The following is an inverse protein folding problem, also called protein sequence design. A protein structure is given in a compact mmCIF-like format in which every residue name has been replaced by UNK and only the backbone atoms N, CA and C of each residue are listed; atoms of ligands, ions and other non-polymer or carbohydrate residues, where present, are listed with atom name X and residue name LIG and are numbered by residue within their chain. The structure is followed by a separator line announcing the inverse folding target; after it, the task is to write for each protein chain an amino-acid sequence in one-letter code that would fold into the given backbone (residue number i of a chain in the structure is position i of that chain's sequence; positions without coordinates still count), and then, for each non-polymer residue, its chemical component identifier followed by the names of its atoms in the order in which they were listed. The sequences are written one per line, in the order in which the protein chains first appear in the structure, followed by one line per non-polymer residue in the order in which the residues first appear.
data_IF_848872603391
#
_entry.id   IF_848872603391
#
_cell.length_a   1.000
_cell.length_b   1.000
_cell.length_c   1.000
_cell.angle_alpha   90.00
_cell.angle_beta   90.00
_cell.angle_gamma   90.00
#
_symmetry.space_group_name_H-M   'P 1'
#
loop_
_entity.id
_entity.type
_entity.pdbx_description
1 polymer ?
#
# COMPACT_ATOMS: atom_id res chain seq x y z
N UNK A 1 -25.32 -41.95 17.89
CA UNK A 1 -26.07 -41.78 16.33
C UNK A 1 -27.52 -41.00 16.94
N UNK A 2 -27.66 -41.09 18.36
CA UNK A 2 -28.65 -40.49 19.00
C UNK A 2 -28.45 -38.88 18.98
N UNK A 3 -27.12 -38.34 19.74
CA UNK A 3 -27.18 -36.85 19.55
C UNK A 3 -26.82 -35.89 17.89
N UNK A 4 -26.71 -36.88 17.12
CA UNK A 4 -27.01 -36.42 15.76
C UNK A 4 -28.50 -35.75 15.41
N UNK A 5 -29.46 -37.14 15.80
CA UNK A 5 -30.95 -37.13 15.87
C UNK A 5 -31.67 -35.94 16.56
N UNK A 6 -31.24 -35.83 17.85
CA UNK A 6 -31.36 -34.76 18.80
C UNK A 6 -30.83 -33.49 18.30
N UNK A 7 -30.02 -33.25 17.70
CA UNK A 7 -29.38 -32.00 17.23
C UNK A 7 -30.61 -31.77 16.08
N UNK A 8 -30.38 -32.64 15.58
CA UNK A 8 -31.40 -32.69 13.72
C UNK A 8 -32.76 -31.91 14.26
N UNK A 9 -33.41 -32.86 15.32
CA UNK A 9 -34.88 -32.49 15.92
C UNK A 9 -34.84 -31.28 16.50
N UNK A 10 -34.16 -30.12 17.30
CA UNK A 10 -33.90 -29.13 18.06
C UNK A 10 -33.88 -28.07 17.00
N UNK A 11 -33.23 -28.64 15.87
CA UNK A 11 -33.16 -27.68 14.69
C UNK A 11 -33.92 -27.58 13.40
N UNK A 12 -34.62 -28.63 13.29
CA UNK A 12 -35.22 -28.72 12.29
C UNK A 12 -36.79 -27.72 12.32
N UNK A 13 -37.01 -27.61 13.42
CA UNK A 13 -38.36 -26.39 13.54
C UNK A 13 -37.89 -24.80 13.11
N UNK A 14 -36.69 -24.60 12.78
CA UNK A 14 -36.01 -23.67 12.24
C UNK A 14 -35.39 -23.69 10.71
N UNK A 15 -35.44 -25.08 10.44
CA UNK A 15 -34.95 -25.27 9.20
C UNK A 15 -36.17 -25.33 8.00
N UNK A 16 -36.29 -23.71 7.97
CA UNK A 16 -37.63 -23.73 6.85
C UNK A 16 -36.61 -22.92 5.43
N UNK A 17 -36.91 -23.08 4.36
CA UNK A 17 -36.60 -22.82 3.10
C UNK A 17 -36.05 -21.17 3.59
N UNK A 18 -36.61 -20.41 4.10
CA UNK A 18 -36.68 -19.16 4.13
C UNK A 18 -35.36 -18.55 4.80
N UNK A 19 -35.31 -19.78 6.54
CA UNK A 19 -33.85 -19.71 7.24
C UNK A 19 -32.76 -19.91 6.85
N UNK A 20 -32.88 -20.95 5.86
CA UNK A 20 -31.64 -21.89 5.04
C UNK A 20 -31.01 -20.30 4.24
N UNK A 21 -32.00 -19.46 3.26
CA UNK A 21 -31.81 -18.79 2.02
C UNK A 21 -30.86 -17.57 3.42
N UNK A 22 -31.64 -17.14 4.44
CA UNK A 22 -31.13 -16.57 4.93
C UNK A 22 -29.66 -16.58 6.15
N UNK A 23 -29.94 -17.91 6.56
CA UNK A 23 -28.39 -18.39 6.84
C UNK A 23 -26.88 -18.50 5.29
N UNK A 24 -27.47 -18.99 4.03
CA UNK A 24 -26.56 -18.85 3.59
C UNK A 24 -26.30 -17.29 2.78
N UNK A 25 -27.14 -16.46 2.87
CA UNK A 25 -26.75 -15.01 2.47
C UNK A 25 -26.05 -14.08 3.70
N UNK A 26 -26.30 -14.76 4.97
CA UNK A 26 -25.52 -14.36 5.67
C UNK A 26 -24.08 -14.61 6.04
N UNK A 27 -23.52 -16.41 5.72
CA UNK A 27 -22.58 -16.61 5.18
C UNK A 27 -22.06 -15.99 4.31
N UNK A 28 -22.59 -15.98 3.27
CA UNK A 28 -22.10 -14.83 2.35
C UNK A 28 -21.97 -13.84 2.33
N UNK A 29 -22.52 -12.61 3.22
CA UNK A 29 -22.19 -11.19 3.49
C UNK A 29 -20.66 -11.96 4.07
N UNK A 30 -20.98 -12.44 5.63
CA UNK A 30 -19.94 -12.38 6.53
C UNK A 30 -18.25 -13.16 5.70
N UNK A 31 -18.43 -13.77 4.64
CA UNK A 31 -17.47 -14.54 3.53
C UNK A 31 -17.08 -12.94 2.84
N UNK A 32 -17.69 -12.41 2.44
CA UNK A 32 -17.35 -11.16 2.13
C UNK A 32 -16.54 -10.02 3.20
N UNK A 33 -17.17 -10.10 3.78
CA UNK A 33 -16.73 -9.09 5.02
C UNK A 33 -15.35 -9.19 5.13
N UNK A 34 -15.02 -11.07 5.24
CA UNK A 34 -13.55 -11.28 5.97
C UNK A 34 -12.60 -11.47 5.02
N UNK A 35 -13.36 -11.12 3.33
CA UNK A 35 -12.43 -11.15 2.05
C UNK A 35 -12.14 -9.46 2.56
N UNK A 36 -12.94 -8.57 2.65
CA UNK A 36 -12.60 -7.00 3.15
C UNK A 36 -11.65 -6.82 4.19
N UNK A 37 -11.54 -7.53 5.58
CA UNK A 37 -10.76 -7.03 6.27
C UNK A 37 -9.05 -7.60 5.97
N UNK A 38 -8.84 -8.50 5.04
CA UNK A 38 -7.61 -8.79 4.51
C UNK A 38 -7.05 -7.85 3.60
N UNK A 39 -7.67 -6.53 3.53
CA UNK A 39 -7.04 -5.42 2.59
C UNK A 39 -7.46 -4.22 3.22
N UNK A 40 -7.52 -4.21 4.77
CA UNK A 40 -7.34 -2.70 5.22
C UNK A 40 -6.19 -2.52 5.28
N UNK A 41 -5.86 -1.27 5.21
CA UNK A 41 -4.25 -0.77 5.01
C UNK A 41 -4.52 -0.51 6.88
N UNK A 42 -3.07 -1.28 7.65
CA UNK A 42 -2.61 -0.35 8.44
C UNK A 42 -1.76 0.49 8.25
N UNK A 43 -2.37 1.68 8.99
CA UNK A 43 -1.33 2.41 9.18
C UNK A 43 -0.19 1.96 10.35
N UNK A 44 0.73 2.01 9.62
CA UNK A 44 2.06 1.59 10.33
C UNK A 44 3.11 1.92 10.22
N UNK A 45 3.60 2.76 11.58
CA UNK A 45 5.03 2.91 11.51
C UNK A 45 6.45 1.61 11.24
N UNK A 46 6.82 1.58 10.36
CA UNK A 46 7.98 0.24 10.00
C UNK A 46 9.52 0.91 10.88
N UNK A 47 9.72 0.61 11.46
CA UNK A 47 11.29 0.80 12.13
C UNK A 47 12.31 -0.50 11.40
N UNK A 48 12.51 -0.02 9.65
CA UNK A 48 13.15 -1.35 9.30
C UNK A 48 14.48 -1.28 9.42
N UNK A 49 15.26 -2.60 9.60
CA UNK A 49 16.80 -2.23 9.64
C UNK A 49 17.54 -1.64 10.66
N UNK A 50 17.46 -2.28 11.82
CA UNK A 50 17.66 -1.62 12.98
C UNK A 50 17.51 -0.10 13.35
N UNK A 51 16.45 0.11 12.83
CA UNK A 51 16.49 1.66 13.50
C UNK A 51 16.85 2.66 12.13
N UNK A 52 17.31 1.74 10.86
CA UNK A 52 17.80 2.60 9.96
C UNK A 52 17.07 3.39 8.66
N UNK A 53 15.66 2.90 8.54
CA UNK A 53 14.71 3.54 8.06
C UNK A 53 13.74 3.30 8.72
N UNK A 54 13.17 5.17 8.64
CA UNK A 54 11.39 5.17 9.08
C UNK A 54 10.40 5.50 8.04
N UNK A 55 9.24 3.92 8.14
CA UNK A 55 8.48 4.16 7.42
C UNK A 55 7.03 4.70 8.12
N UNK A 56 6.27 5.74 7.27
CA UNK A 56 4.87 6.16 8.45
C UNK A 56 4.07 5.69 7.17
N UNK A 57 3.17 4.64 6.81
CA UNK A 57 2.27 4.58 5.55
C UNK A 57 1.31 3.26 5.60
N UNK A 58 0.69 3.32 4.51
CA UNK A 58 -0.41 1.91 4.66
C UNK A 58 0.64 0.76 4.26
N UNK A 59 0.40 -0.35 4.86
CA UNK A 59 0.87 -1.77 4.61
C UNK A 59 -0.19 -2.94 4.41
N UNK A 60 0.57 -3.66 3.40
CA UNK A 60 -0.06 -4.39 2.72
C UNK A 60 0.86 -6.33 3.03
N UNK A 61 0.34 -6.93 3.29
CA UNK A 61 1.05 -8.20 3.29
C UNK A 61 2.72 -7.63 4.07
N UNK A 62 2.99 -6.70 4.99
CA UNK A 62 4.34 -6.70 5.28
C UNK A 62 4.81 -5.88 4.60
N UNK A 63 3.96 -5.52 3.69
CA UNK A 63 5.23 -4.44 2.52
C UNK A 63 4.65 -3.32 2.16
N UNK A 64 5.29 -2.20 2.38
CA UNK A 64 4.98 -0.90 2.09
C UNK A 64 4.12 -0.78 0.44
N UNK A 65 3.17 -0.17 0.80
CA UNK A 65 2.26 -0.13 -0.48
C UNK A 65 1.10 1.31 -0.30
N UNK A 66 0.40 1.90 -1.06
CA UNK A 66 0.05 2.91 -1.62
C UNK A 66 0.66 4.06 -0.89
N UNK A 67 0.21 5.34 -0.40
CA UNK A 67 0.78 6.40 -0.34
C UNK A 67 1.16 6.35 1.41
N UNK A 68 2.93 6.50 1.73
CA UNK A 68 3.28 6.63 2.77
C UNK A 68 4.74 7.36 2.21
N UNK A 69 5.18 7.63 3.43
CA UNK A 69 6.51 8.33 3.53
C UNK A 69 7.81 7.50 4.13
N UNK A 70 8.74 7.66 3.26
CA UNK A 70 9.97 6.67 3.98
C UNK A 70 11.30 8.10 4.40
N UNK A 71 11.69 7.88 5.49
CA UNK A 71 12.83 8.76 5.85
C UNK A 71 13.58 7.53 6.10
N UNK A 72 14.84 7.82 5.16
CA UNK A 72 16.27 7.27 5.61
C UNK A 72 17.36 7.55 6.36
N UNK A 73 17.76 6.78 6.74
CA UNK A 73 19.09 6.83 7.66
C UNK A 73 19.60 7.99 7.96
N UNK A 74 20.49 8.40 6.06
CA UNK A 74 20.83 9.28 5.96
C UNK A 74 20.25 10.72 5.50
N UNK A 75 18.91 10.91 6.15
CA UNK A 75 17.93 12.01 6.26
C UNK A 75 17.57 12.08 4.80
N UNK A 76 17.43 11.58 3.64
CA UNK A 76 16.79 11.61 2.55
C UNK A 76 15.43 10.90 2.68
N UNK A 77 14.38 12.08 2.18
CA UNK A 77 12.86 11.83 2.42
C UNK A 77 12.00 11.30 0.87
N UNK A 78 11.55 10.28 1.05
CA UNK A 78 10.44 9.76 0.20
C UNK A 78 8.62 10.19 0.20
N UNK A 79 8.28 10.88 -0.48
CA UNK A 79 6.81 11.19 0.17
C UNK A 79 6.08 10.18 -1.08
N UNK A 80 5.26 9.34 -1.39
CA UNK A 80 4.24 9.19 -2.52
C UNK A 80 3.91 8.02 -2.63
N UNK A 81 3.64 7.48 -3.20
CA UNK A 81 2.83 5.73 -4.04
C UNK A 81 4.28 4.73 -4.06
N UNK A 82 3.98 4.02 -3.02
CA UNK A 82 4.90 2.54 -3.14
C UNK A 82 3.62 1.20 -3.64
N UNK A 83 4.45 0.40 -4.26
CA UNK A 83 4.10 -0.90 -4.51
C UNK A 83 5.18 -2.02 -4.13
N UNK A 84 4.73 -2.91 -3.62
CA UNK A 84 5.52 -3.67 -3.07
C UNK A 84 6.62 -3.60 -2.24
N UNK A 85 7.04 -2.52 -1.85
CA UNK A 85 8.41 -1.80 -0.67
C UNK A 85 9.25 -1.40 -1.72
N UNK A 86 8.52 -0.79 -2.99
CA UNK A 86 9.48 0.15 -3.96
C UNK A 86 8.76 1.35 -4.29
N UNK A 87 9.24 2.39 -4.88
CA UNK A 87 8.70 3.79 -4.84
C UNK A 87 8.06 3.24 -6.20
N UNK A 88 6.27 3.62 -6.34
CA UNK A 88 6.24 2.94 -8.07
C UNK A 88 4.55 4.08 -7.69
N UNK A 89 4.98 5.26 -9.04
CA UNK A 89 3.63 6.07 -9.42
C UNK A 89 4.47 7.48 -8.43
N UNK A 90 3.55 8.35 -8.69
CA UNK A 90 3.79 9.78 -8.42
C UNK A 90 4.24 9.99 -6.88
N UNK A 91 5.46 10.63 -6.98
CA UNK A 91 6.05 10.81 -5.69
C UNK A 91 7.38 12.07 -5.84
N UNK A 92 7.60 12.55 -4.76
CA UNK A 92 8.12 13.49 -4.06
C UNK A 92 9.73 12.96 -3.38
N UNK A 93 10.81 12.84 -4.08
CA UNK A 93 12.28 12.62 -3.15
C UNK A 93 13.04 13.87 -3.10
N UNK A 94 13.35 14.36 -1.77
CA UNK A 94 13.98 15.15 -1.57
C UNK A 94 15.24 14.40 -0.76
N UNK A 95 16.53 15.23 -1.21
CA UNK A 95 17.72 14.37 -0.45
C UNK A 95 18.10 15.50 -0.04
N UNK A 96 18.36 15.12 1.32
CA UNK A 96 19.61 15.83 2.84
C UNK A 96 20.35 16.99 2.37
N UNK A 97 21.10 16.52 1.13
CA UNK A 97 21.87 17.77 0.55
C UNK A 97 21.14 18.60 -0.14
N UNK A 98 20.06 18.94 -0.46
CA UNK A 98 18.91 19.98 -0.84
C UNK A 98 18.51 19.65 -2.07
N UNK A 99 18.83 19.00 -3.40
CA UNK A 99 18.14 18.33 -4.21
C UNK A 99 16.71 17.67 -4.14
N UNK A 100 16.00 17.45 -5.17
CA UNK A 100 14.49 17.64 -4.98
C UNK A 100 13.86 16.92 -6.54
N UNK A 101 13.50 15.58 -6.31
CA UNK A 101 12.98 15.14 -7.60
C UNK A 101 11.30 15.35 -7.09
N UNK A 102 10.30 15.37 -7.95
CA UNK A 102 8.93 15.49 -8.03
C UNK A 102 8.18 14.84 -9.53
N UNK A 103 7.79 14.11 -9.32
CA UNK A 103 7.51 12.96 -10.41
C UNK A 103 6.66 11.65 -10.54
N UNK A 104 6.71 11.36 -11.57
CA UNK A 104 6.30 10.11 -11.62
C UNK A 104 8.41 8.83 -11.50
N UNK A 105 7.58 7.53 -10.50
CA UNK A 105 8.43 6.60 -10.23
C UNK A 105 8.03 5.15 -10.69
N UNK A 106 9.06 4.95 -11.08
CA UNK A 106 9.07 3.28 -11.64
C UNK A 106 10.10 2.43 -10.76
N UNK A 107 9.95 1.01 -10.25
CA UNK A 107 10.99 0.78 -9.53
C UNK A 107 12.36 1.31 -8.79
N UNK A 108 11.52 2.44 -7.95
CA UNK A 108 12.69 3.27 -7.15
C UNK A 108 13.10 4.52 -7.92
N UNK A 109 12.87 4.65 -9.47
CA UNK A 109 13.84 5.30 -10.10
C UNK A 109 12.86 6.83 -10.84
N UNK A 110 12.95 7.98 -11.34
CA UNK A 110 12.80 8.13 -12.09
C UNK A 110 12.13 8.08 -13.42
N UNK A 111 10.83 7.94 -13.40
CA UNK A 111 10.63 7.83 -14.66
C UNK A 111 9.35 8.23 -15.55
N UNK A 112 9.24 8.86 -16.54
CA UNK A 112 8.09 9.88 -17.00
C UNK A 112 8.73 11.05 -17.01
N UNK A 113 7.66 11.98 -17.06
CA UNK A 113 7.20 13.58 -17.07
C UNK A 113 8.00 13.57 -15.38
N UNK A 114 9.17 15.07 -14.75
CA UNK A 114 9.30 14.76 -13.72
C UNK A 114 9.85 16.58 -13.70
N UNK A 115 9.86 16.80 -12.42
CA UNK A 115 11.51 18.32 -12.43
C UNK A 115 11.97 17.58 -10.80
N UNK A 116 12.91 18.28 -11.49
CA UNK A 116 14.60 18.12 -10.39
C UNK A 116 14.59 19.36 -9.89
N UNK A 117 14.87 19.56 -8.72
CA UNK A 117 15.35 20.99 -8.15
C UNK A 117 16.62 20.57 -7.94
N UNK A 118 18.21 21.41 -8.20
CA UNK A 118 19.13 21.04 -7.55
C UNK A 118 19.19 21.79 -6.64
N UNK A 119 20.20 21.26 -5.49
CA UNK A 119 20.78 22.07 -4.27
C UNK A 119 20.74 24.10 -4.95
N UNK A 120 21.39 24.00 -5.56
CA UNK A 120 21.27 25.96 -6.03
C UNK A 120 19.81 26.17 -7.02
N UNK A 121 18.88 25.82 -6.44
CA UNK A 121 17.63 26.06 -7.23
C UNK A 121 17.42 26.19 -8.62
N UNK A 122 18.60 25.29 -9.63
CA UNK A 122 18.41 24.99 -10.75
C UNK A 122 17.14 24.02 -11.15
N UNK A 123 16.44 24.43 -11.65
CA UNK A 123 15.46 23.64 -12.48
C UNK A 123 15.44 22.84 -13.83
N UNK A 124 15.04 21.51 -13.56
CA UNK A 124 15.22 20.78 -14.97
C UNK A 124 13.36 19.97 -15.09
N UNK A 125 13.08 20.41 -15.81
CA UNK A 125 11.76 20.08 -15.97
C UNK A 125 11.56 18.90 -17.69
N UNK A 126 11.12 18.04 -17.47
CA UNK A 126 10.60 17.42 -18.87
C UNK A 126 11.00 15.34 -18.38
N UNK A 127 11.29 15.02 -19.59
CA UNK A 127 10.79 13.04 -19.24
C UNK A 127 12.67 13.27 -18.99
N UNK A 128 12.31 11.87 -17.60
CA UNK A 128 13.31 11.04 -16.83
C UNK A 128 13.30 9.73 -17.70
N UNK A 129 14.48 8.94 -17.78
CA UNK A 129 14.18 7.87 -18.17
C UNK A 129 15.23 6.90 -16.98
N UNK A 130 14.86 5.76 -16.30
CA UNK A 130 15.97 5.28 -15.14
C UNK A 130 16.43 5.92 -14.51
N UNK A 131 16.04 7.72 -14.11
CA UNK A 131 16.63 8.42 -13.22
C UNK A 131 17.83 9.50 -14.32
N UNK A 132 17.70 9.68 -15.81
CA UNK A 132 18.44 10.52 -16.38
C UNK A 132 17.54 11.34 -16.97
N UNK A 133 17.99 12.47 -16.51
CA UNK A 133 17.16 13.66 -17.50
C UNK A 133 17.63 13.50 -18.95
N UNK A 134 15.97 13.72 -19.82
CA UNK A 134 16.65 13.05 -21.27
C UNK A 134 16.61 14.60 -22.22
N UNK A 135 16.13 15.79 -21.80
CA UNK A 135 15.58 16.76 -22.71
C UNK A 135 16.91 18.36 -22.93
N UNK A 136 18.41 17.24 -22.78
CA UNK A 136 19.50 18.23 -22.67
C UNK A 136 19.58 18.27 -24.28
N UNK A 137 19.31 19.96 -24.78
CA UNK A 137 19.31 20.47 -26.01
C UNK A 137 20.31 21.23 -25.20
#
# INVERSE_FOLDING_TARGET
MDTLKEFYKKYNMYMTRHNLELLAVTVIVLSALLTFTSGIPSQGALTLDKGTIKYNGSLVRGKMSGQGTLTFKNGDVYKGHFRNGTFDGQGIFTAKTGWKYEGNFVNGQPEGQGKLTTENNVVYKGKFKQGIYQNAH
#
